data_IF_815701737937
#
_entry.id   IF_815701737937
#
_cell.length_a   1.000
_cell.length_b   1.000
_cell.length_c   1.000
_cell.angle_alpha   90.00
_cell.angle_beta   90.00
_cell.angle_gamma   90.00
#
_symmetry.space_group_name_H-M   'P 1'
#
loop_
_entity.id
_entity.type
_entity.pdbx_description
1 polymer ?
#
# COMPACT_ATOMS: atom_id res chain seq x y z
N UNK A 1 67.58 -66.81 -17.61
CA UNK A 1 66.02 -67.24 -18.06
C UNK A 1 65.71 -68.06 -16.97
N UNK A 2 64.83 -68.37 -15.77
CA UNK A 2 63.80 -67.74 -15.97
C UNK A 2 63.21 -67.85 -14.51
N UNK A 3 62.55 -67.34 -13.97
CA UNK A 3 61.73 -66.67 -12.45
C UNK A 3 60.58 -67.58 -11.82
N UNK A 4 60.93 -68.08 -10.76
CA UNK A 4 59.89 -68.51 -9.52
C UNK A 4 58.15 -68.06 -9.35
N UNK A 5 58.03 -69.39 -9.66
CA UNK A 5 57.09 -70.05 -8.56
C UNK A 5 55.94 -69.35 -8.50
N UNK A 6 54.64 -69.26 -7.81
CA UNK A 6 53.88 -69.80 -6.74
C UNK A 6 52.19 -68.42 -6.75
N UNK A 7 51.28 -68.79 -7.32
CA UNK A 7 50.28 -69.08 -6.57
C UNK A 7 49.39 -68.45 -5.39
N UNK A 8 48.14 -68.22 -5.66
CA UNK A 8 46.48 -68.62 -6.16
C UNK A 8 45.80 -67.33 -5.48
N UNK A 9 44.63 -67.22 -5.94
CA UNK A 9 43.25 -67.19 -5.56
C UNK A 9 42.59 -66.09 -6.52
N UNK A 10 41.20 -66.52 -6.81
CA UNK A 10 40.11 -65.60 -7.66
C UNK A 10 39.68 -65.09 -6.71
N UNK A 11 38.96 -63.83 -7.22
CA UNK A 11 37.92 -63.34 -6.80
C UNK A 11 36.84 -62.89 -7.65
N UNK A 12 35.83 -62.33 -7.78
CA UNK A 12 34.83 -61.93 -8.77
C UNK A 12 34.38 -60.75 -8.45
N UNK A 13 33.71 -60.33 -9.53
CA UNK A 13 32.45 -58.90 -9.58
C UNK A 13 32.64 -57.68 -9.84
N UNK A 14 31.76 -57.30 -10.79
CA UNK A 14 31.59 -55.99 -11.42
C UNK A 14 30.87 -54.99 -10.07
N UNK A 15 31.45 -53.40 -10.02
CA UNK A 15 31.15 -52.63 -9.42
C UNK A 15 31.06 -51.44 -10.15
N UNK A 16 29.50 -51.02 -10.20
CA UNK A 16 28.89 -49.95 -10.83
C UNK A 16 29.66 -48.35 -10.40
N UNK A 17 29.99 -47.56 -11.35
CA UNK A 17 30.20 -46.46 -10.88
C UNK A 17 29.40 -46.02 -10.86
N UNK A 18 28.90 -44.96 -10.00
CA UNK A 18 27.75 -43.96 -9.67
C UNK A 18 28.40 -42.65 -8.67
N UNK A 19 28.79 -41.67 -9.91
CA UNK A 19 29.49 -40.60 -9.04
C UNK A 19 28.04 -39.86 -8.23
N UNK A 20 27.88 -39.58 -6.94
CA UNK A 20 26.74 -38.95 -6.40
C UNK A 20 27.82 -37.29 -5.93
N UNK A 21 27.21 -36.32 -6.70
CA UNK A 21 28.19 -35.38 -5.99
C UNK A 21 27.84 -34.92 -4.51
N UNK A 22 28.09 -35.01 -3.91
CA UNK A 22 27.66 -34.62 -2.46
C UNK A 22 28.25 -33.03 -2.37
N UNK A 23 27.33 -32.31 -2.32
CA UNK A 23 27.39 -31.16 -1.59
C UNK A 23 27.70 -30.91 -0.27
N UNK A 24 29.03 -30.23 -0.05
CA UNK A 24 29.15 -30.31 1.49
C UNK A 24 28.12 -29.88 2.34
N UNK A 25 27.21 -30.43 3.46
CA UNK A 25 26.51 -29.36 3.91
C UNK A 25 28.10 -29.03 5.83
N UNK A 26 27.99 -28.29 5.64
CA UNK A 26 28.79 -27.53 6.60
C UNK A 26 28.03 -28.01 7.96
N UNK A 27 28.88 -28.25 8.72
CA UNK A 27 28.97 -28.79 10.38
C UNK A 27 28.22 -27.67 11.29
N UNK A 28 28.84 -26.38 11.55
CA UNK A 28 28.75 -25.68 11.84
C UNK A 28 27.69 -24.96 12.21
N UNK A 29 27.37 -24.97 13.88
CA UNK A 29 26.14 -24.56 13.74
C UNK A 29 25.76 -23.27 13.60
N UNK A 30 24.72 -22.49 13.31
CA UNK A 30 24.62 -21.29 12.82
C UNK A 30 23.98 -20.44 14.17
N UNK A 31 25.25 -20.00 14.93
CA UNK A 31 25.08 -19.17 16.04
C UNK A 31 23.92 -18.31 15.86
N UNK A 32 22.60 -18.47 16.86
CA UNK A 32 21.59 -17.55 16.53
C UNK A 32 22.41 -15.95 16.87
N UNK A 33 21.55 -14.91 16.06
CA UNK A 33 22.26 -13.98 16.14
C UNK A 33 21.25 -12.99 17.01
N UNK A 34 21.38 -11.77 17.33
CA UNK A 34 20.03 -11.10 18.16
C UNK A 34 20.06 -10.46 17.20
N UNK A 35 18.61 -10.42 16.56
CA UNK A 35 17.95 -10.23 15.47
C UNK A 35 17.35 -8.67 16.20
N UNK A 36 17.30 -8.15 16.55
CA UNK A 36 17.11 -6.81 17.38
C UNK A 36 18.55 -5.88 17.68
N UNK A 37 19.74 -6.06 17.00
CA UNK A 37 20.64 -5.51 17.12
C UNK A 37 21.73 -5.76 15.81
N UNK A 38 21.03 -6.78 15.20
CA UNK A 38 21.49 -6.99 13.56
C UNK A 38 20.40 -6.62 12.22
N UNK A 39 19.95 -5.59 12.93
CA UNK A 39 18.56 -5.71 11.54
C UNK A 39 18.95 -5.45 9.66
N UNK A 40 20.56 -5.98 9.73
CA UNK A 40 20.43 -5.33 8.08
C UNK A 40 20.35 -4.07 7.38
N UNK A 41 19.33 -3.11 8.19
CA UNK A 41 19.04 -1.96 7.74
C UNK A 41 18.97 -0.97 8.73
N UNK A 42 19.29 0.08 8.33
CA UNK A 42 19.50 1.48 8.82
C UNK A 42 17.80 1.74 9.78
N UNK A 43 17.84 2.26 10.70
CA UNK A 43 16.27 2.98 11.66
C UNK A 43 16.25 4.22 10.39
N UNK A 44 14.98 4.05 9.87
CA UNK A 44 13.92 5.31 9.42
C UNK A 44 13.84 6.33 10.09
N UNK A 45 14.36 7.41 9.82
CA UNK A 45 14.42 8.85 9.99
C UNK A 45 13.17 9.74 9.62
N UNK A 46 12.72 9.26 8.88
CA UNK A 46 11.54 9.39 7.98
C UNK A 46 11.05 8.99 7.40
N UNK A 47 9.65 8.91 6.75
CA UNK A 47 8.55 8.64 6.14
C UNK A 47 7.65 9.44 5.69
N UNK A 48 7.66 9.26 4.12
CA UNK A 48 6.41 10.04 3.17
C UNK A 48 5.43 8.70 2.64
N UNK A 49 4.16 8.90 3.16
CA UNK A 49 3.46 8.05 2.14
C UNK A 49 2.25 8.79 1.05
N UNK A 50 2.25 8.58 0.37
CA UNK A 50 1.87 9.13 -0.91
C UNK A 50 0.29 8.05 -1.47
N UNK A 51 -0.06 8.90 -1.38
CA UNK A 51 -1.55 8.62 -1.82
C UNK A 51 -2.06 8.48 -3.67
N UNK A 52 -2.09 8.49 -4.83
CA UNK A 52 -2.37 8.71 -5.99
C UNK A 52 -3.71 8.19 -6.70
N UNK A 53 -4.90 8.80 -6.68
CA UNK A 53 -6.23 9.07 -6.77
C UNK A 53 -5.82 8.35 -8.68
N UNK A 54 -6.73 7.12 -8.84
CA UNK A 54 -6.46 6.23 -10.14
C UNK A 54 -7.36 5.32 -10.94
N UNK A 55 -7.74 5.19 -12.52
CA UNK A 55 -8.67 3.82 -12.94
C UNK A 55 -7.56 2.87 -12.84
N UNK A 56 -8.73 2.27 -13.64
CA UNK A 56 -8.03 0.83 -13.80
C UNK A 56 -8.34 0.53 -15.21
N UNK A 57 -6.78 -0.33 -16.17
CA UNK A 57 -6.71 -0.40 -16.99
C UNK A 57 -6.70 -2.20 -17.19
N UNK A 58 -7.33 -2.84 -15.84
CA UNK A 58 -7.05 -4.14 -15.57
C UNK A 58 -8.30 -4.79 -14.86
N UNK A 59 -8.54 -5.69 -14.93
CA UNK A 59 -9.59 -6.20 -13.88
C UNK A 59 -8.63 -6.39 -12.57
N UNK A 60 -9.26 -6.32 -11.46
CA UNK A 60 -9.49 -5.83 -10.07
C UNK A 60 -8.65 -6.52 -9.12
N UNK A 61 -9.03 -8.16 -9.90
CA UNK A 61 -8.64 -9.48 -8.95
C UNK A 61 -7.72 -9.92 -9.69
N UNK A 62 -7.06 -9.30 -10.98
CA UNK A 62 -5.75 -9.36 -11.88
C UNK A 62 -4.53 -8.51 -11.55
N UNK A 63 -4.99 -7.39 -10.97
CA UNK A 63 -3.94 -5.97 -10.77
C UNK A 63 -2.71 -6.86 -9.79
N UNK A 64 -2.46 -7.73 -9.16
CA UNK A 64 -1.55 -8.30 -8.46
C UNK A 64 -0.64 -9.37 -9.30
N UNK A 65 -1.16 -9.64 -10.34
CA UNK A 65 -0.17 -10.35 -11.81
C UNK A 65 0.01 -9.23 -12.85
N UNK A 66 -0.82 -8.23 -13.20
CA UNK A 66 -1.11 -7.55 -14.43
C UNK A 66 -0.80 -6.30 -13.81
N UNK A 67 -0.43 -5.69 -13.14
CA UNK A 67 -0.66 -3.91 -12.98
C UNK A 67 -2.14 -3.43 -13.46
N UNK A 68 -1.67 -2.52 -13.95
CA UNK A 68 -3.09 -1.39 -14.37
C UNK A 68 -3.31 -0.50 -14.22
N UNK A 69 -3.23 -0.50 -12.67
CA UNK A 69 -3.64 1.02 -12.13
C UNK A 69 -2.99 2.32 -12.78
N UNK A 70 -3.77 3.42 -13.30
CA UNK A 70 -3.33 4.43 -14.08
C UNK A 70 -3.67 5.94 -12.79
N UNK A 71 -3.00 7.01 -13.08
CA UNK A 71 -3.22 7.73 -12.29
C UNK A 71 -4.37 8.70 -13.41
N UNK A 72 -5.37 9.20 -12.21
CA UNK A 72 -6.11 10.32 -12.60
C UNK A 72 -5.07 11.28 -12.76
N UNK A 73 -5.23 12.30 -14.25
CA UNK A 73 -5.21 14.07 -13.87
C UNK A 73 -5.11 14.75 -13.32
N UNK A 74 -4.34 15.24 -12.82
CA UNK A 74 -4.11 16.59 -11.53
C UNK A 74 -5.52 17.37 -12.00
N UNK A 75 -5.66 18.23 -11.13
CA UNK A 75 -7.45 19.27 -11.36
C UNK A 75 -6.54 20.55 -11.16
N UNK A 76 -7.11 21.59 -11.58
CA UNK A 76 -6.89 22.76 -10.36
C UNK A 76 -7.72 22.99 -9.28
N UNK A 77 -8.32 22.22 -8.79
CA UNK A 77 -8.85 21.94 -7.38
C UNK A 77 -8.00 22.15 -6.87
N UNK A 78 -8.06 23.41 -5.29
CA UNK A 78 -6.84 23.63 -4.16
C UNK A 78 -6.67 22.54 -3.21
N UNK A 79 -7.94 22.08 -3.06
CA UNK A 79 -7.97 21.01 -1.97
C UNK A 79 -8.20 20.05 -1.75
N UNK A 80 -9.17 19.61 -2.57
CA UNK A 80 -9.12 18.01 -3.49
C UNK A 80 -8.10 17.49 -4.55
N UNK A 81 -7.10 17.06 -3.98
CA UNK A 81 -6.04 16.47 -4.42
C UNK A 81 -5.60 15.39 -4.80
N UNK A 82 -5.82 15.14 -5.86
CA UNK A 82 -5.52 13.55 -6.83
C UNK A 82 -4.33 12.68 -6.43
N UNK A 83 -3.23 13.84 -6.03
CA UNK A 83 -2.16 13.25 -5.43
C UNK A 83 -1.49 14.10 -4.42
N UNK A 84 -1.94 12.92 -2.70
CA UNK A 84 -1.67 13.46 -1.87
C UNK A 84 -0.29 12.74 -0.91
N UNK A 85 0.42 13.77 -0.41
CA UNK A 85 1.44 13.49 0.29
C UNK A 85 1.45 13.59 1.98
N UNK A 86 1.71 12.90 2.91
CA UNK A 86 1.88 12.83 4.56
C UNK A 86 3.18 12.48 4.75
N UNK A 87 4.41 13.05 5.50
CA UNK A 87 5.16 13.20 6.28
C UNK A 87 5.55 13.19 7.17
N UNK A 88 6.12 12.05 8.11
CA UNK A 88 6.13 11.95 9.56
C UNK A 88 8.34 11.84 9.48
N UNK A 89 8.70 12.68 10.67
CA UNK A 89 9.67 12.40 11.12
C UNK A 89 9.95 12.00 13.24
N UNK A 90 11.11 11.25 12.74
CA UNK A 90 11.21 10.81 13.83
C UNK A 90 12.18 11.73 14.67
N UNK A 91 11.43 12.25 16.11
CA UNK A 91 12.64 13.72 16.60
C UNK A 91 12.48 12.96 18.00
N UNK A 92 13.63 13.05 18.47
CA UNK A 92 14.31 12.53 19.70
C UNK A 92 13.54 12.93 20.84
N UNK A 93 13.19 11.99 21.31
CA UNK A 93 12.10 12.10 22.69
C UNK A 93 10.68 11.96 22.28
N UNK A 94 10.34 12.19 21.37
CA UNK A 94 8.55 12.58 20.60
C UNK A 94 8.31 11.17 20.30
N UNK A 95 9.01 11.00 19.25
CA UNK A 95 8.96 9.65 18.73
C UNK A 95 8.80 9.95 17.12
N UNK A 96 7.50 9.54 16.52
CA UNK A 96 7.12 9.77 14.98
C UNK A 96 6.40 11.02 15.05
N UNK A 97 6.57 11.87 14.36
CA UNK A 97 6.11 13.57 14.50
C UNK A 97 5.50 13.77 13.05
N UNK A 98 4.08 14.52 13.07
CA UNK A 98 4.24 15.35 11.50
C UNK A 98 4.98 16.39 11.05
N UNK A 99 5.98 16.22 9.85
CA UNK A 99 6.73 17.03 9.36
C UNK A 99 5.93 18.45 9.36
N UNK A 100 6.97 19.73 9.46
CA UNK A 100 6.41 20.67 9.62
C UNK A 100 5.74 21.21 7.94
N UNK A 101 4.69 21.71 8.04
CA UNK A 101 3.91 21.87 6.05
C UNK A 101 3.61 20.54 5.73
N UNK A 102 3.42 19.66 6.38
CA UNK A 102 2.96 18.72 5.61
C UNK A 102 1.59 18.26 5.86
N UNK A 103 0.66 18.27 4.78
CA UNK A 103 -0.80 17.45 5.02
C UNK A 103 -0.95 16.58 6.81
N UNK A 104 -2.12 17.08 7.46
CA UNK A 104 -2.21 15.62 8.50
C UNK A 104 -3.08 14.53 8.29
N UNK A 105 -3.87 15.06 7.35
CA UNK A 105 -4.91 13.82 6.98
C UNK A 105 -5.23 13.58 5.53
N UNK A 106 -5.67 12.37 5.01
CA UNK A 106 -5.58 12.06 3.42
C UNK A 106 -6.84 12.04 3.46
N UNK A 107 -7.62 12.82 2.48
CA UNK A 107 -8.65 13.47 1.87
C UNK A 107 -9.40 12.36 0.31
N UNK A 108 -10.13 11.70 0.66
CA UNK A 108 -10.39 10.35 -0.35
C UNK A 108 -11.87 10.17 -0.14
N UNK A 109 -12.16 9.47 -1.75
CA UNK A 109 -13.83 9.37 -1.86
C UNK A 109 -13.70 7.49 -1.72
N UNK A 110 -15.04 7.39 -1.72
CA UNK A 110 -15.27 5.98 -1.80
C UNK A 110 -15.53 5.57 -3.39
N UNK A 111 -15.30 4.31 -2.90
CA UNK A 111 -14.81 4.02 -4.64
C UNK A 111 -16.02 3.26 -5.34
N UNK A 112 -16.95 3.80 -6.53
CA UNK A 112 -17.67 3.37 -7.53
C UNK A 112 -17.17 1.92 -7.78
N UNK A 113 -18.64 1.02 -8.29
CA UNK A 113 -18.20 -0.44 -8.71
C UNK A 113 -18.51 -0.31 -10.14
N UNK A 114 -17.75 -0.15 -10.90
CA UNK A 114 -17.89 -0.13 -12.69
C UNK A 114 -17.31 -1.45 -12.68
N UNK A 115 -17.84 -1.82 -13.95
CA UNK A 115 -17.40 -2.78 -15.17
C UNK A 115 -16.79 -2.34 -16.30
N UNK A 116 -16.12 -2.82 -16.87
CA UNK A 116 -15.88 -2.70 -18.40
C UNK A 116 -15.48 -4.00 -19.09
N UNK A 117 -16.94 -4.17 -19.50
CA UNK A 117 -16.73 -5.79 -20.34
C UNK A 117 -17.42 -6.64 -18.86
N UNK A 118 -16.31 -7.22 -19.13
CA UNK A 118 -16.37 -8.96 -17.90
C UNK A 118 -15.46 -8.41 -16.97
N UNK A 119 -14.61 -7.27 -17.12
CA UNK A 119 -13.91 -7.37 -16.18
C UNK A 119 -14.20 -5.75 -14.88
N UNK A 120 -14.00 -6.09 -13.63
CA UNK A 120 -14.55 -5.34 -12.53
C UNK A 120 -13.45 -4.12 -12.14
N UNK A 121 -13.35 -2.87 -12.51
CA UNK A 121 -12.51 -1.97 -12.46
C UNK A 121 -13.43 -0.77 -11.69
N UNK A 122 -13.41 -0.94 -10.32
CA UNK A 122 -13.54 -0.20 -9.25
C UNK A 122 -13.00 1.32 -9.67
N UNK A 123 -13.78 2.38 -9.11
CA UNK A 123 -12.93 3.93 -9.28
C UNK A 123 -13.92 4.63 -8.77
N UNK A 124 -12.72 5.89 -7.90
CA UNK A 124 -11.45 5.56 -7.84
C UNK A 124 -10.78 4.60 -6.76
N UNK A 125 -9.45 4.30 -7.21
CA UNK A 125 -8.69 3.59 -6.55
C UNK A 125 -7.12 4.31 -6.41
N UNK A 126 -6.93 4.21 -4.73
CA UNK A 126 -5.83 4.75 -4.63
C UNK A 126 -3.99 3.77 -4.90
N UNK A 127 -3.57 4.51 -6.15
CA UNK A 127 -2.02 3.92 -5.25
C UNK A 127 -1.41 4.53 -4.22
N UNK A 128 -0.62 3.47 -3.23
CA UNK A 128 -0.09 3.84 -2.16
C UNK A 128 1.61 3.57 -2.25
N UNK A 129 2.24 4.56 -2.06
CA UNK A 129 3.63 4.45 -2.02
C UNK A 129 4.30 4.72 -0.59
N UNK A 130 4.95 4.64 -0.28
CA UNK A 130 5.59 4.56 1.42
C UNK A 130 7.00 4.87 0.87
N UNK A 131 7.74 5.81 1.52
CA UNK A 131 8.97 5.88 1.34
C UNK A 131 9.57 6.01 2.84
N UNK A 132 10.53 5.38 2.98
CA UNK A 132 11.39 5.75 4.13
C UNK A 132 13.04 6.23 3.62
N UNK A 133 13.28 6.93 4.49
CA UNK A 133 14.40 7.70 4.40
C UNK A 133 15.34 7.52 5.88
N UNK A 134 16.73 7.51 5.75
CA UNK A 134 17.91 7.15 6.53
C UNK A 134 18.05 8.77 7.53
N UNK A 135 18.56 8.45 8.64
CA UNK A 135 19.18 9.88 9.10
C UNK A 135 19.63 11.14 8.12
N UNK A 136 20.37 11.01 7.25
CA UNK A 136 20.89 11.63 6.03
C UNK A 136 19.95 12.19 5.15
N UNK A 137 18.85 11.66 4.75
CA UNK A 137 17.67 11.91 4.07
C UNK A 137 17.46 11.31 3.00
N UNK A 138 18.70 9.90 2.71
CA UNK A 138 18.94 8.99 1.69
C UNK A 138 17.78 8.10 1.71
N UNK A 139 16.90 7.73 0.37
CA UNK A 139 16.09 6.82 0.34
C UNK A 139 16.39 5.64 1.03
N UNK A 140 16.15 5.00 1.37
CA UNK A 140 16.17 3.61 2.08
C UNK A 140 15.14 2.35 1.96
N UNK A 141 14.13 2.33 1.36
CA UNK A 141 13.29 1.55 0.85
C UNK A 141 14.08 0.35 0.24
N UNK A 142 15.25 -0.05 -0.66
CA UNK A 142 16.05 -1.20 -0.98
C UNK A 142 16.77 -1.89 0.53
N UNK A 143 16.84 -1.23 1.68
CA UNK A 143 16.89 -2.20 2.66
C UNK A 143 16.02 -2.91 3.28
N UNK A 144 15.22 -2.93 3.10
CA UNK A 144 13.98 -3.47 3.47
C UNK A 144 13.07 -4.62 2.45
N UNK A 145 13.67 -4.71 0.90
CA UNK A 145 13.39 -5.59 0.25
C UNK A 145 14.53 -6.30 -0.60
N UNK A 146 15.85 -5.87 -0.35
CA UNK A 146 17.43 -6.25 -1.10
C UNK A 146 17.94 -7.27 0.07
N UNK A 147 18.53 -8.16 -0.23
CA UNK A 147 19.64 -9.54 0.05
C UNK A 147 19.08 -10.41 1.82
N UNK A 148 17.44 -10.37 0.82
CA UNK A 148 16.75 -11.33 1.72
C UNK A 148 15.88 -10.57 2.82
N UNK A 149 15.90 -9.37 2.56
CA UNK A 149 15.33 -8.57 3.52
C UNK A 149 13.35 -8.04 3.27
N UNK A 150 13.16 -9.38 2.18
CA UNK A 150 11.88 -9.12 2.09
C UNK A 150 11.35 -10.10 2.28
N UNK A 151 12.35 -11.15 2.62
CA UNK A 151 11.47 -12.30 3.85
C UNK A 151 11.28 -12.17 5.06
N UNK A 152 11.21 -10.91 6.02
CA UNK A 152 11.18 -10.81 6.93
C UNK A 152 10.68 -9.53 7.34
N UNK A 153 10.26 -8.52 5.87
CA UNK A 153 9.32 -7.32 6.13
C UNK A 153 8.03 -7.42 5.47
N UNK A 154 6.99 -6.70 6.65
CA UNK A 154 5.71 -6.56 5.89
C UNK A 154 4.99 -5.26 6.31
N UNK A 155 3.99 -4.80 5.53
CA UNK A 155 3.43 -3.57 6.29
C UNK A 155 2.00 -4.14 6.58
N UNK A 156 1.61 -3.58 7.70
CA UNK A 156 0.40 -4.17 8.08
C UNK A 156 -0.93 -2.43 8.17
N UNK A 157 -2.24 -2.73 7.30
CA UNK A 157 -2.81 -1.44 7.06
C UNK A 157 -4.32 -1.53 7.73
N UNK A 158 -4.83 -1.29 9.20
CA UNK A 158 -5.40 -1.52 10.26
C UNK A 158 -6.49 -0.10 10.64
N UNK A 159 -7.71 -0.03 9.32
CA UNK A 159 -8.74 1.42 10.00
C UNK A 159 -8.89 0.76 11.51
N UNK A 160 -8.61 1.87 12.07
CA UNK A 160 -9.14 2.21 13.23
C UNK A 160 -9.61 3.79 13.97
N UNK A 161 -10.85 3.63 14.88
CA UNK A 161 -10.88 5.13 15.81
C UNK A 161 -11.88 5.32 14.69
N UNK A 162 -12.65 4.76 13.84
CA UNK A 162 -13.55 4.99 13.35
C UNK A 162 -15.02 5.63 13.77
N UNK A 163 -15.46 7.00 12.90
CA UNK A 163 -16.24 8.21 13.22
C UNK A 163 -17.12 8.19 12.03
N UNK A 164 -18.21 8.68 12.39
CA UNK A 164 -18.93 9.64 10.98
C UNK A 164 -18.20 10.70 11.05
N UNK A 165 -18.45 10.94 9.69
CA UNK A 165 -18.17 12.58 9.12
C UNK A 165 -19.85 13.74 9.79
N UNK A 166 -19.62 14.94 9.73
CA UNK A 166 -21.23 15.66 10.11
C UNK A 166 -22.13 15.34 9.12
N UNK A 167 -22.29 14.65 8.36
CA UNK A 167 -22.85 13.99 7.72
C UNK A 167 -23.10 12.93 7.97
N UNK A 168 -22.84 11.85 8.30
CA UNK A 168 -22.47 10.60 8.27
C UNK A 168 -23.06 10.15 9.25
N UNK A 169 -23.22 8.54 9.50
CA UNK A 169 -24.02 8.24 10.43
C UNK A 169 -23.08 6.81 10.90
N UNK A 170 -23.27 6.24 12.23
CA UNK A 170 -22.50 5.03 12.59
C UNK A 170 -23.26 3.75 11.56
N UNK A 171 -22.86 2.98 11.62
CA UNK A 171 -22.63 1.79 10.86
C UNK A 171 -22.25 0.41 11.85
N UNK A 172 -22.92 -0.45 11.40
CA UNK A 172 -22.95 -1.88 12.75
C UNK A 172 -21.59 -2.44 12.08
N UNK A 173 -20.82 -2.50 10.82
CA UNK A 173 -19.37 -3.07 10.78
C UNK A 173 -18.16 -1.71 10.35
N UNK A 174 -18.62 -0.66 11.21
CA UNK A 174 -17.32 0.22 10.95
C UNK A 174 -16.52 -0.34 12.16
N UNK A 175 -16.84 -1.63 12.79
CA UNK A 175 -15.49 -2.27 13.30
C UNK A 175 -14.92 -3.01 12.70
N UNK A 176 -15.08 -3.13 11.76
CA UNK A 176 -14.16 -4.21 10.26
C UNK A 176 -13.57 -3.86 9.63
N UNK A 177 -12.29 -3.70 9.64
CA UNK A 177 -11.49 -2.90 8.38
C UNK A 177 -11.82 -3.46 7.02
N UNK A 178 -12.61 -4.78 6.33
CA UNK A 178 -12.63 -5.37 5.56
C UNK A 178 -13.77 -4.86 5.01
N UNK A 179 -14.59 -4.37 5.66
CA UNK A 179 -15.59 -3.55 5.79
C UNK A 179 -15.58 -1.96 4.98
N UNK A 180 -14.30 -1.47 5.81
CA UNK A 180 -13.80 0.11 5.12
C UNK A 180 -13.12 0.02 3.92
N UNK A 181 -11.70 -1.19 3.91
CA UNK A 181 -10.93 -0.91 3.07
C UNK A 181 -10.70 -2.33 2.63
N UNK A 182 -10.00 -2.04 1.61
CA UNK A 182 -9.52 -3.26 0.42
C UNK A 182 -8.22 -2.45 0.23
N UNK A 183 -7.28 -3.91 0.17
CA UNK A 183 -5.80 -3.33 0.04
C UNK A 183 -5.00 -4.48 -0.60
N UNK A 184 -4.73 -4.16 -1.46
CA UNK A 184 -3.55 -5.34 -3.07
C UNK A 184 -2.34 -4.75 -2.79
N UNK A 185 -1.61 -5.99 -2.33
CA UNK A 185 0.07 -5.70 -2.22
C UNK A 185 0.33 -5.80 -3.74
N UNK A 186 1.13 -4.70 -4.39
CA UNK A 186 1.45 -4.60 -5.67
C UNK A 186 3.12 -4.21 -5.66
N UNK A 187 3.78 -4.68 -4.91
CA UNK A 187 5.25 -4.65 -4.62
C UNK A 187 5.99 -5.10 -6.01
N UNK A 188 7.34 -4.74 -6.61
CA UNK A 188 7.57 -4.79 -7.88
C UNK A 188 9.23 -5.71 -7.41
N UNK A 189 9.61 -6.43 -8.43
CA UNK A 189 10.82 -5.96 -8.72
C UNK A 189 11.56 -6.16 -9.85
N UNK A 190 12.44 -5.41 -10.25
CA UNK A 190 13.21 -4.54 -9.13
C UNK A 190 12.27 -3.11 -8.13
N UNK A 191 12.52 -3.07 -7.11
CA UNK A 191 11.72 -2.35 -5.93
C UNK A 191 11.18 -1.00 -6.32
N UNK A 192 12.35 -0.67 -7.05
CA UNK A 192 11.93 0.96 -7.04
C UNK A 192 11.54 1.59 -8.73
N UNK A 193 11.16 0.47 -9.52
CA UNK A 193 10.68 0.98 -10.88
C UNK A 193 8.94 0.06 -10.36
N UNK A 194 8.20 0.36 -12.23
CA UNK A 194 6.85 0.02 -11.95
C UNK A 194 6.78 -1.35 -13.06
N UNK A 195 5.49 -1.63 -13.36
CA UNK A 195 5.39 -2.82 -14.23
C UNK A 195 4.94 -2.06 -15.68
N UNK A 196 4.07 -0.97 -15.59
CA UNK A 196 4.05 -0.58 -16.60
C UNK A 196 5.22 -0.49 -18.10
N UNK A 197 6.25 0.09 -18.11
CA UNK A 197 7.16 0.23 -19.01
C UNK A 197 7.92 -1.48 -18.91
N UNK A 198 7.06 -2.47 -18.40
CA UNK A 198 8.37 -3.60 -18.74
C UNK A 198 9.57 -3.93 -17.67
N UNK A 199 9.61 -2.47 -16.96
CA UNK A 199 11.09 -2.50 -16.38
C UNK A 199 10.92 -3.82 -15.19
N UNK A 200 9.64 -3.97 -14.70
CA UNK A 200 9.44 -4.53 -13.24
C UNK A 200 8.22 -5.60 -13.38
N UNK A 201 8.69 -6.84 -12.64
CA UNK A 201 7.43 -7.36 -12.19
C UNK A 201 6.94 -7.71 -10.95
N UNK A 202 5.33 -7.29 -10.98
CA UNK A 202 4.62 -7.56 -9.37
C UNK A 202 4.86 -8.91 -8.87
N UNK A 203 5.46 -8.51 -7.60
CA UNK A 203 5.85 -9.62 -6.65
C UNK A 203 4.80 -9.28 -5.02
N UNK A 204 4.43 -8.52 -4.82
CA UNK A 204 3.52 -8.34 -3.66
C UNK A 204 2.04 -9.17 -3.80
N UNK A 205 1.78 -9.55 -4.82
CA UNK A 205 0.84 -10.72 -3.95
C UNK A 205 1.53 -11.98 -3.55
N UNK A 206 2.54 -12.43 -4.31
CA UNK A 206 3.28 -13.75 -3.72
C UNK A 206 4.28 -12.86 -2.30
N UNK A 207 5.11 -12.54 -2.73
CA UNK A 207 5.92 -11.90 -1.39
C UNK A 207 5.89 -10.36 -0.94
N UNK A 208 4.33 -9.91 -0.04
CA UNK A 208 3.85 -8.58 0.39
C UNK A 208 5.26 -7.91 0.79
N UNK A 209 5.81 -6.74 0.38
CA UNK A 209 6.56 -6.01 1.54
C UNK A 209 6.00 -5.11 2.10
N UNK A 210 4.59 -4.44 0.78
CA UNK A 210 3.74 -3.46 1.26
C UNK A 210 4.33 -2.04 1.21
N UNK A 211 5.71 -1.85 0.15
CA UNK A 211 5.87 -0.35 0.33
C UNK A 211 4.90 0.16 -1.05
N UNK A 212 4.53 -0.56 -1.99
CA UNK A 212 3.67 -0.31 -3.19
C UNK A 212 2.17 -1.29 -2.61
N UNK A 213 1.27 -0.45 -2.99
CA UNK A 213 -0.36 -0.97 -2.34
C UNK A 213 -1.28 -0.09 -3.54
N UNK A 214 -2.56 -0.86 -3.98
CA UNK A 214 -3.79 0.02 -4.17
C UNK A 214 -4.99 -0.15 -2.87
N UNK A 215 -5.06 0.78 -3.03
CA UNK A 215 -6.20 0.70 -1.57
C UNK A 215 -7.69 1.24 -2.31
N UNK A 216 -8.99 0.76 -1.63
CA UNK A 216 -10.04 0.99 -2.23
C UNK A 216 -11.12 1.61 -0.64
N UNK A 217 -11.46 2.31 -0.86
CA UNK A 217 -12.35 3.00 0.42
C UNK A 217 -14.02 2.46 -0.07
N UNK A 218 -14.27 1.24 1.21
CA UNK A 218 -15.67 1.13 0.54
C UNK A 218 -16.68 1.79 1.40
N UNK A 219 -16.39 2.50 2.23
CA UNK A 219 -17.24 3.50 2.88
C UNK A 219 -17.34 4.75 2.52
N UNK A 220 -18.55 5.49 2.32
CA UNK A 220 -17.88 6.98 2.56
C UNK A 220 -18.60 7.66 4.30
N UNK A 221 -18.53 8.73 3.88
CA UNK A 221 -18.79 9.47 5.49
C UNK A 221 -18.39 9.07 6.59
N UNK A 222 -17.28 8.37 6.66
CA UNK A 222 -16.23 8.13 7.53
C UNK A 222 -14.59 9.15 7.90
N UNK A 223 -14.41 9.24 8.85
CA UNK A 223 -13.13 9.36 9.56
C UNK A 223 -12.28 8.39 9.97
N UNK A 224 -11.57 7.67 9.96
CA UNK A 224 -10.97 6.98 10.60
C UNK A 224 -9.26 7.46 10.66
N UNK A 225 -8.32 6.46 12.05
CA UNK A 225 -7.29 6.19 11.76
C UNK A 225 -6.56 5.25 10.96
N UNK A 226 -5.59 5.32 9.97
CA UNK A 226 -5.14 3.96 9.56
C UNK A 226 -3.82 3.81 9.93
N UNK A 227 -3.43 2.70 10.64
CA UNK A 227 -2.54 2.16 11.23
C UNK A 227 -1.83 1.61 10.38
N UNK A 228 -0.63 2.22 10.27
CA UNK A 228 0.15 1.57 9.48
C UNK A 228 1.25 1.10 10.34
N UNK A 229 1.82 0.17 10.01
CA UNK A 229 2.60 -0.97 10.52
C UNK A 229 3.94 -1.84 9.95
N UNK A 230 4.66 -1.26 10.11
CA UNK A 230 5.88 -2.45 8.95
C UNK A 230 6.83 -3.53 9.69
N UNK A 231 6.03 -4.51 9.96
CA UNK A 231 6.54 -6.01 10.77
C UNK A 231 8.12 -5.99 10.07
N UNK A 232 8.82 -6.47 11.11
CA UNK A 232 10.12 -7.49 11.06
C UNK A 232 10.16 -8.21 11.99
N UNK A 233 9.98 -9.73 11.10
CA UNK A 233 10.16 -10.51 11.72
C UNK A 233 11.45 -11.33 11.95
N UNK A 234 11.78 -12.00 13.37
CA UNK A 234 13.29 -12.30 13.43
C UNK A 234 13.59 -13.31 12.69
N UNK A 235 12.85 -14.09 11.55
CA UNK A 235 13.19 -14.91 10.77
C UNK A 235 12.55 -15.44 9.77
N UNK A 236 11.31 -14.61 9.57
CA UNK A 236 10.03 -14.72 8.74
C UNK A 236 9.08 -14.11 8.79
N UNK A 237 8.07 -13.28 7.70
CA UNK A 237 7.00 -13.05 8.12
C UNK A 237 5.92 -13.96 7.37
N UNK A 238 6.30 -15.30 7.39
CA UNK A 238 5.10 -16.31 7.05
C UNK A 238 4.56 -17.00 8.51
N UNK A 239 3.49 -16.62 8.43
CA UNK A 239 2.95 -17.27 9.68
C UNK A 239 2.83 -18.91 10.00
N UNK A 240 3.69 -19.20 10.55
CA UNK A 240 4.11 -21.23 11.02
C UNK A 240 2.92 -21.69 10.76
N UNK A 241 1.79 -21.52 11.12
CA UNK A 241 0.31 -22.04 11.70
C UNK A 241 0.01 -22.51 9.77
N UNK A 242 -0.53 -21.45 9.04
CA UNK A 242 -0.63 -21.41 7.72
C UNK A 242 0.25 -21.60 6.69
N UNK A 243 1.58 -21.46 6.90
CA UNK A 243 2.82 -21.46 6.09
C UNK A 243 2.02 -20.20 4.60
N UNK A 244 1.19 -19.23 5.66
CA UNK A 244 1.03 -18.25 4.28
C UNK A 244 1.56 -16.93 5.32
N UNK A 245 0.82 -15.70 4.40
CA UNK A 245 0.92 -14.34 5.08
C UNK A 245 -0.21 -14.07 5.82
N UNK A 246 -0.15 -13.20 6.69
CA UNK A 246 -1.19 -12.90 7.33
C UNK A 246 -1.93 -11.78 6.71
N UNK A 247 -2.98 -11.32 6.55
CA UNK A 247 -4.20 -10.41 5.61
C UNK A 247 -3.75 -9.33 6.08
N UNK A 248 -3.60 -8.22 4.96
CA UNK A 248 -3.25 -6.77 5.66
C UNK A 248 -3.21 -6.13 6.59
N UNK A 249 -4.28 -6.15 7.21
CA UNK A 249 -5.09 -5.47 8.28
C UNK A 249 -5.07 -6.24 9.44
N UNK A 250 -4.85 -7.56 9.46
CA UNK A 250 -4.79 -8.37 11.05
C UNK A 250 -3.44 -9.44 11.27
N UNK A 251 -2.34 -9.16 11.56
CA UNK A 251 -1.25 -9.93 11.55
C UNK A 251 -1.88 -10.51 13.19
N UNK A 252 -1.24 -11.99 12.88
CA UNK A 252 -1.67 -12.68 14.05
C UNK A 252 -0.59 -12.61 15.44
N UNK A 253 -1.47 -13.04 16.33
CA UNK A 253 -0.70 -13.00 17.28
C UNK A 253 0.50 -13.88 17.46
N UNK A 254 0.84 -15.11 17.06
CA UNK A 254 2.23 -15.78 16.82
C UNK A 254 2.83 -14.95 15.48
N UNK A 255 2.77 -14.12 14.67
CA UNK A 255 3.76 -12.78 14.31
C UNK A 255 4.10 -12.17 15.10
N UNK A 256 3.32 -11.31 15.62
CA UNK A 256 3.93 -10.29 16.58
C UNK A 256 4.27 -10.63 17.75
N UNK A 257 4.34 -12.15 18.14
CA UNK A 257 5.46 -12.65 19.35
C UNK A 257 7.02 -13.02 18.73
N UNK A 258 6.94 -12.83 17.23
CA UNK A 258 7.77 -12.99 16.52
C UNK A 258 8.64 -12.13 16.06
N UNK A 259 8.84 -11.03 16.06
CA UNK A 259 9.21 -9.81 15.67
C UNK A 259 8.96 -8.55 15.95
N UNK A 260 9.36 -7.40 15.85
CA UNK A 260 9.42 -6.28 16.22
C UNK A 260 8.72 -5.47 15.22
N UNK A 261 8.27 -3.75 15.52
CA UNK A 261 8.19 -3.13 14.34
C UNK A 261 8.98 -1.83 14.44
N UNK A 262 9.13 -1.71 13.08
CA UNK A 262 10.20 -0.84 12.94
C UNK A 262 9.01 0.51 12.64
N UNK A 263 8.33 0.32 12.41
CA UNK A 263 7.36 1.47 11.92
C UNK A 263 5.92 0.82 12.80
N UNK A 264 4.54 2.19 13.50
CA UNK A 264 4.20 2.14 14.52
C UNK A 264 3.55 3.30 14.62
N UNK A 265 2.79 3.89 13.53
CA UNK A 265 2.01 5.02 13.49
C UNK A 265 0.67 5.12 12.90
N UNK A 266 -0.24 6.21 13.04
CA UNK A 266 -1.69 5.89 12.67
C UNK A 266 -1.39 7.31 11.82
N UNK A 267 -2.52 7.49 10.95
CA UNK A 267 -2.56 8.44 9.56
C UNK A 267 -3.95 8.44 9.16
N UNK A 268 -4.40 9.75 9.60
CA UNK A 268 -5.72 10.23 9.77
C UNK A 268 -6.41 9.74 8.20
N UNK A 269 -7.28 9.77 7.77
CA UNK A 269 -8.14 9.66 6.90
C UNK A 269 -9.62 10.09 7.02
N UNK A 270 -10.11 10.96 5.94
CA UNK A 270 -11.62 11.37 5.90
C UNK A 270 -12.12 10.77 4.47
N UNK A 271 -12.96 9.60 4.46
CA UNK A 271 -13.78 9.46 3.32
C UNK A 271 -15.44 10.14 3.05
N UNK A 272 -14.80 11.55 2.38
CA UNK A 272 -15.95 12.70 2.52
C UNK A 272 -16.99 11.95 1.81
N UNK A 273 -16.75 11.74 0.87
CA UNK A 273 -18.08 11.34 -0.08
C UNK A 273 -17.82 10.00 -1.27
N UNK A 274 -19.01 9.76 -1.72
CA UNK A 274 -19.20 8.74 -2.75
C UNK A 274 -18.54 8.95 -4.25
N UNK A 275 -17.75 8.56 -4.95
CA UNK A 275 -17.70 8.39 -6.43
C UNK A 275 -19.16 8.66 -6.77
N UNK A 276 -20.13 8.14 -6.55
CA UNK A 276 -21.40 7.84 -7.03
C UNK A 276 -22.42 9.44 -6.71
N UNK A 277 -21.81 9.73 -6.34
CA UNK A 277 -22.42 11.40 -5.81
C UNK A 277 -21.89 12.57 -7.07
N UNK A 278 -23.01 13.09 -6.82
CA UNK A 278 -22.81 14.30 -8.12
C UNK A 278 -23.78 15.67 -8.02
N UNK A 279 -23.41 16.71 -8.30
CA UNK A 279 -23.73 18.18 -8.15
C UNK A 279 -24.38 18.65 -9.84
N UNK A 280 -25.49 18.67 -9.55
CA UNK A 280 -26.23 19.24 -10.39
C UNK A 280 -26.16 20.90 -11.10
N UNK A 281 -24.47 21.05 -11.84
CA UNK A 281 -24.26 22.10 -11.77
C UNK A 281 -23.80 22.22 -13.17
N UNK A 282 -23.80 23.32 -14.09
CA UNK A 282 -23.24 23.71 -15.04
C UNK A 282 -21.72 24.07 -14.78
N UNK A 283 -20.73 23.15 -15.43
CA UNK A 283 -19.57 23.52 -15.48
C UNK A 283 -19.23 25.23 -15.78
N UNK A 284 -19.51 25.77 -16.38
CA UNK A 284 -20.01 27.30 -17.21
C UNK A 284 -20.76 28.00 -16.10
N UNK A 285 -21.26 27.28 -15.13
CA UNK A 285 -22.24 28.57 -14.32
C UNK A 285 -21.28 29.31 -13.90
N UNK A 286 -21.73 30.71 -13.41
CA UNK A 286 -21.62 31.68 -12.40
C UNK A 286 -21.75 31.17 -11.07
N UNK A 287 -21.10 30.85 -10.15
CA UNK A 287 -21.01 30.41 -9.10
C UNK A 287 -21.74 31.41 -7.90
N UNK A 288 -21.58 32.81 -8.56
CA UNK A 288 -21.71 33.76 -7.27
C UNK A 288 -23.92 33.76 -7.55
N UNK A 289 -24.14 33.00 -8.58
CA UNK A 289 -25.89 33.28 -8.68
C UNK A 289 -26.26 32.03 -7.98
N UNK A 290 -25.47 30.98 -7.60
CA UNK A 290 -26.08 29.92 -6.64
C UNK A 290 -25.90 29.78 -5.49
N UNK A 291 -27.49 30.27 -5.12
CA UNK A 291 -27.09 30.29 -3.64
C UNK A 291 -27.18 29.17 -2.82
N UNK A 292 -26.62 29.69 -1.29
CA UNK A 292 -26.40 28.06 -0.73
C UNK A 292 -27.87 27.59 -0.53
N UNK A 293 -28.09 26.51 -0.57
CA UNK A 293 -29.01 25.15 -0.44
C UNK A 293 -30.09 25.50 -1.35
N UNK A 294 -29.98 25.99 -2.61
CA UNK A 294 -30.70 25.97 -3.70
C UNK A 294 -30.86 25.12 -4.75
N UNK A 295 -29.96 24.07 -4.86
CA UNK A 295 -29.80 22.94 -5.58
C UNK A 295 -31.00 21.91 -4.97
N UNK A 296 -30.76 20.68 -5.54
CA UNK A 296 -31.51 19.40 -4.96
C UNK A 296 -30.94 18.49 -3.64
N UNK A 297 -31.73 17.82 -3.03
CA UNK A 297 -30.76 17.47 -1.79
C UNK A 297 -29.19 16.81 -1.51
N UNK A 298 -29.38 15.73 -2.71
CA UNK A 298 -28.17 15.45 -2.75
C UNK A 298 -26.94 16.49 -2.93
N UNK A 299 -27.20 16.93 -4.14
CA UNK A 299 -25.97 18.62 -4.52
C UNK A 299 -25.94 19.45 -3.16
N UNK A 300 -26.64 19.35 -3.20
CA UNK A 300 -26.54 20.31 -1.56
C UNK A 300 -25.67 19.94 -0.26
N UNK A 301 -26.09 18.77 0.01
CA UNK A 301 -25.34 17.10 0.61
C UNK A 301 -23.71 17.17 0.22
N UNK A 302 -23.62 17.11 -0.73
CA UNK A 302 -22.60 16.60 -1.71
C UNK A 302 -21.26 18.26 -0.92
N UNK A 303 -22.17 19.43 -1.28
CA UNK A 303 -21.35 20.50 -0.95
C UNK A 303 -21.43 21.02 0.00
N UNK A 304 -22.33 20.64 1.03
CA UNK A 304 -21.99 20.57 2.51
C UNK A 304 -21.06 19.70 3.19
N UNK A 305 -20.53 18.58 2.55
CA UNK A 305 -19.53 17.92 3.12
C UNK A 305 -18.05 18.35 2.63
N UNK A 306 -17.47 18.98 1.35
CA UNK A 306 -16.82 19.58 0.87
C UNK A 306 -16.23 20.68 2.02
N UNK A 307 -17.81 21.62 2.18
CA UNK A 307 -17.52 22.53 2.86
C UNK A 307 -16.85 22.10 4.57
N UNK A 308 -17.20 21.23 5.02
CA UNK A 308 -17.34 20.89 6.26
C UNK A 308 -16.00 20.01 6.28
N UNK A 309 -15.21 19.37 5.56
CA UNK A 309 -14.07 18.68 5.35
C UNK A 309 -12.96 19.39 5.33
N UNK A 310 -12.93 20.61 4.28
CA UNK A 310 -11.70 21.52 4.07
C UNK A 310 -12.25 23.01 4.47
N UNK A 311 -12.95 23.63 5.48
CA UNK A 311 -13.93 24.37 5.73
C UNK A 311 -13.78 25.43 5.28
N UNK A 312 -14.48 25.79 3.71
CA UNK A 312 -14.90 26.34 3.13
C UNK A 312 -16.44 27.05 2.98
N UNK A 313 -16.52 28.07 2.33
CA UNK A 313 -18.03 28.73 1.64
C UNK A 313 -18.51 27.90 1.07
N UNK A 314 -19.71 28.10 0.94
CA UNK A 314 -20.31 27.24 -0.27
C UNK A 314 -19.78 27.82 -1.52
N UNK A 315 -19.82 28.93 -2.32
CA UNK A 315 -19.17 29.16 -3.09
C UNK A 315 -17.93 28.10 -3.29
N UNK A 316 -16.54 28.09 -2.51
CA UNK A 316 -15.80 28.28 -2.82
C UNK A 316 -15.73 26.50 -2.84
N UNK A 317 -16.69 25.89 -2.17
CA UNK A 317 -16.90 24.60 -1.99
C UNK A 317 -17.89 24.13 -3.58
N UNK A 318 -18.58 24.76 -4.36
CA UNK A 318 -19.10 24.66 -5.73
C UNK A 318 -17.55 25.28 -6.80
N UNK A 319 -17.15 26.45 -6.77
CA UNK A 319 -15.83 26.04 -7.35
C UNK A 319 -14.66 24.84 -7.41
N UNK A 320 -14.52 24.51 -6.12
CA UNK A 320 -13.75 23.48 -5.60
C UNK A 320 -14.37 22.00 -6.38
N UNK A 321 -15.36 21.66 -6.11
CA UNK A 321 -16.00 20.38 -6.92
C UNK A 321 -16.16 20.79 -8.74
N UNK A 322 -16.43 21.73 -8.70
CA UNK A 322 -16.04 22.11 -10.70
C UNK A 322 -14.96 21.88 -11.46
N UNK A 323 -14.34 22.58 -9.94
CA UNK A 323 -12.36 22.41 -10.55
C UNK A 323 -12.27 20.92 -10.60
N UNK A 324 -12.50 20.16 -9.51
CA UNK A 324 -11.96 18.98 -9.28
C UNK A 324 -12.47 17.56 -10.72
N UNK A 325 -14.51 17.75 -10.76
CA UNK A 325 -14.80 17.03 -11.61
C UNK A 325 -14.31 17.13 -12.97
N UNK A 326 -14.58 18.70 -13.44
CA UNK A 326 -15.15 18.86 -14.85
C UNK A 326 -13.45 19.46 -15.59
N UNK A 327 -12.70 19.90 -14.34
CA UNK A 327 -11.42 20.88 -15.22
C UNK A 327 -10.07 19.78 -15.02
N UNK A 328 -10.30 18.66 -15.01
CA UNK A 328 -9.01 17.75 -15.10
C UNK A 328 -8.39 18.00 -16.58
N UNK A 329 -7.40 17.57 -16.60
CA UNK A 329 -7.02 17.22 -17.95
C UNK A 329 -7.18 15.84 -18.95
N UNK A 330 -6.70 14.93 -19.46
CA UNK A 330 -6.73 14.20 -20.42
C UNK A 330 -6.94 12.87 -19.39
N UNK A 331 -7.55 11.98 -19.82
CA UNK A 331 -8.27 10.79 -18.68
C UNK A 331 -6.69 9.96 -18.93
N UNK A 332 -5.93 10.05 -19.99
CA UNK A 332 -4.70 9.30 -19.60
C UNK A 332 -3.47 10.13 -19.74
N UNK A 333 -3.56 11.07 -19.19
CA UNK A 333 -2.68 12.05 -18.96
C UNK A 333 -1.51 11.89 -17.76
N UNK A 334 -2.09 10.93 -16.39
CA UNK A 334 -1.68 10.49 -15.86
C UNK A 334 -0.05 10.04 -15.80
N UNK A 335 1.00 10.72 -15.04
CA UNK A 335 2.38 9.61 -15.41
C UNK A 335 2.20 8.66 -14.65
N UNK A 336 1.54 8.85 -13.36
CA UNK A 336 2.25 7.28 -12.84
C UNK A 336 1.35 6.35 -13.10
N UNK A 337 1.98 5.24 -13.66
CA UNK A 337 1.05 3.67 -13.71
C UNK A 337 2.02 3.12 -13.13
N UNK A 338 1.02 1.93 -12.94
CA UNK A 338 1.64 0.84 -12.35
C UNK A 338 1.57 -0.48 -13.11
#
# INVERSE_FOLDING_TARGET
MRTIACKTVWALLIGVSLVLSLNSCSKDPVIPEDETKNKLHEDPAKMTVRLVECHLHADWNEIQKAGGPHQNPESPARYMKRVQEITYELKTGSGWTLAEGSQGKFYVQKNGEYKNGNNFTPAPVYLMFIYYYNSKGELMNGQFVENGQENIHQHFFTPENVRPTFDGKPEADDNDPEALVDYLYVDTTPWDKTKHDNEAEITGGTNPVGLKGVIRFLKDRKEFDLKLRLYHGYNSKKNPQTNGFDPFYKPSGVLIQRGTWDINLSIPVVVFWSREEFVDVDPEADVNLIGEDSLDEDSNRTLHSIMKTFSLTWKEALEEFISYTYQAGDVEAGSIWL
#
